data_IF_451656142242
#
_entry.id   IF_451656142242
#
_cell.length_a   1.000
_cell.length_b   1.000
_cell.length_c   1.000
_cell.angle_alpha   90.00
_cell.angle_beta   90.00
_cell.angle_gamma   90.00
#
_symmetry.space_group_name_H-M   'P 1'
#
loop_
_entity.id
_entity.type
_entity.pdbx_description
1 polymer ?
#
# COMPACT_ATOMS: atom_id res chain seq x y z
N UNK A 1 1.78 1.51 -11.15
CA UNK A 1 0.82 0.64 -10.55
C UNK A 1 -0.62 1.20 -9.81
N UNK A 2 -1.65 0.88 -10.18
CA UNK A 2 -2.84 1.21 -9.77
C UNK A 2 -3.23 0.37 -8.45
N UNK A 3 -4.08 1.29 -7.33
CA UNK A 3 -4.38 1.23 -6.39
C UNK A 3 -5.61 1.12 -6.39
N UNK A 4 -6.75 0.35 -5.77
CA UNK A 4 -8.08 0.13 -6.12
C UNK A 4 -8.99 0.02 -4.47
N UNK A 5 -9.58 0.19 -3.86
CA UNK A 5 -10.08 0.33 -2.89
C UNK A 5 -11.72 -0.12 -3.29
N UNK A 6 -12.30 -1.23 -2.65
CA UNK A 6 -13.36 -1.88 -2.81
C UNK A 6 -14.16 -2.40 -0.90
N UNK A 7 -15.50 -1.91 -1.01
CA UNK A 7 -16.27 -2.80 -0.18
C UNK A 7 -16.64 -4.48 -0.35
N UNK A 8 -16.26 -5.14 0.55
CA UNK A 8 -16.40 -6.32 0.15
C UNK A 8 -18.00 -6.83 0.71
N UNK A 9 -18.47 -6.25 1.75
CA UNK A 9 -19.87 -6.70 2.09
C UNK A 9 -20.48 -5.00 2.81
N UNK A 10 -22.02 -5.69 2.48
CA UNK A 10 -22.90 -4.25 2.59
C UNK A 10 -23.22 -4.56 4.51
N UNK A 11 -22.94 -5.25 4.85
CA UNK A 11 -23.50 -5.75 6.54
C UNK A 11 -22.43 -5.37 7.31
N UNK A 12 -23.62 -5.24 8.52
CA UNK A 12 -22.38 -4.64 9.93
C UNK A 12 -21.56 -5.93 10.14
N UNK A 13 -20.09 -5.24 9.73
CA UNK A 13 -18.57 -5.91 9.53
C UNK A 13 -18.45 -5.75 7.88
N UNK A 14 -18.49 -4.91 7.61
CA UNK A 14 -18.32 -4.53 6.00
C UNK A 14 -16.92 -4.54 6.26
N UNK A 15 -16.21 -5.30 5.10
CA UNK A 15 -15.35 -5.74 4.98
C UNK A 15 -14.30 -5.10 3.76
N UNK A 16 -12.91 -3.90 3.86
CA UNK A 16 -12.71 -3.33 2.67
C UNK A 16 -11.15 -4.46 2.28
N UNK A 17 -11.53 -3.74 0.76
CA UNK A 17 -10.10 -4.20 0.08
C UNK A 17 -9.54 -3.41 -0.56
N UNK A 18 -7.58 -3.34 -0.77
CA UNK A 18 -7.17 -2.36 -1.36
C UNK A 18 -6.78 -3.82 -2.17
N UNK A 19 -6.57 -3.49 -3.62
CA UNK A 19 -5.72 -4.39 -4.40
C UNK A 19 -4.66 -3.24 -5.04
N UNK A 20 -3.58 -3.69 -5.10
CA UNK A 20 -2.20 -3.11 -5.69
C UNK A 20 -1.68 -5.01 -6.91
N UNK A 21 -2.02 -4.71 -8.38
CA UNK A 21 -1.27 -5.16 -9.05
C UNK A 21 -1.47 -6.83 -9.21
N UNK A 22 -2.44 -6.89 -8.61
CA UNK A 22 -2.74 -8.43 -8.37
C UNK A 22 -3.02 -8.63 -6.97
N UNK A 23 -2.30 -8.56 -5.97
CA UNK A 23 -2.40 -8.01 -4.56
C UNK A 23 -3.93 -7.91 -4.49
N UNK A 24 -4.12 -8.38 -3.28
CA UNK A 24 -5.66 -8.25 -2.56
C UNK A 24 -5.55 -7.71 -0.97
N UNK A 25 -5.51 -7.12 -0.53
CA UNK A 25 -5.42 -6.95 1.31
C UNK A 25 -7.03 -6.60 2.21
N UNK A 26 -7.37 -7.22 2.72
CA UNK A 26 -8.59 -7.05 3.22
C UNK A 26 -8.67 -6.25 4.75
N UNK A 27 -9.40 -5.46 4.69
CA UNK A 27 -9.41 -4.47 6.27
C UNK A 27 -11.05 -4.61 7.00
N UNK A 28 -10.89 -4.35 8.19
CA UNK A 28 -12.22 -4.40 8.81
C UNK A 28 -12.82 -3.26 8.70
N UNK A 29 -11.88 -1.64 8.59
CA UNK A 29 -12.95 -0.73 8.21
C UNK A 29 -12.33 0.54 7.09
N UNK A 30 -13.35 1.03 6.56
CA UNK A 30 -12.52 1.82 5.46
C UNK A 30 -11.74 2.73 5.67
N UNK A 31 -11.48 3.34 6.71
CA UNK A 31 -10.64 4.26 7.37
C UNK A 31 -9.10 3.26 7.35
N UNK A 32 -9.24 2.14 7.32
CA UNK A 32 -8.16 1.76 7.46
C UNK A 32 -7.45 1.27 6.19
N UNK A 33 -8.32 0.64 5.46
CA UNK A 33 -8.17 0.91 3.98
C UNK A 33 -7.42 2.07 3.48
N UNK A 34 -8.40 2.76 3.45
CA UNK A 34 -7.36 4.40 2.98
C UNK A 34 -6.11 4.60 3.38
N UNK A 35 -6.04 4.89 4.66
CA UNK A 35 -4.34 4.85 5.23
C UNK A 35 -3.54 4.13 5.19
N UNK A 36 -4.24 2.75 4.79
CA UNK A 36 -2.69 1.88 3.73
C UNK A 36 -3.04 2.23 2.54
N UNK A 37 -3.63 2.39 1.80
CA UNK A 37 -3.64 2.96 -0.06
C UNK A 37 -2.72 4.66 0.31
N UNK A 38 -3.32 5.16 1.00
CA UNK A 38 -2.56 6.77 0.84
C UNK A 38 -1.22 6.06 1.34
N UNK A 39 -0.93 5.26 2.38
CA UNK A 39 0.59 5.03 2.68
C UNK A 39 1.48 4.20 1.11
N UNK A 40 0.66 3.50 0.54
CA UNK A 40 1.26 2.39 -0.18
C UNK A 40 1.07 3.66 -1.52
N UNK A 41 0.89 4.42 -1.99
CA UNK A 41 0.71 5.22 -2.73
C UNK A 41 1.98 6.28 -2.54
N UNK A 42 2.10 6.92 -1.74
CA UNK A 42 3.22 8.07 -0.84
C UNK A 42 4.34 7.31 -1.15
N UNK A 43 4.53 6.22 -1.16
CA UNK A 43 5.83 5.31 -1.21
C UNK A 43 5.95 4.75 -2.59
N UNK A 44 4.83 4.33 -3.39
CA UNK A 44 5.22 4.33 -4.95
C UNK A 44 5.35 5.48 -5.63
N UNK A 45 5.16 6.76 -5.03
CA UNK A 45 5.15 8.12 -5.63
C UNK A 45 6.27 8.66 -4.83
N UNK A 46 7.15 7.88 -3.78
CA UNK A 46 8.56 8.25 -2.99
C UNK A 46 9.34 8.59 -4.13
N UNK A 47 10.56 9.53 -4.26
CA UNK A 47 11.91 9.61 -4.65
C UNK A 47 12.70 8.72 -4.38
N UNK A 48 12.59 7.48 -4.66
CA UNK A 48 13.78 6.57 -4.08
C UNK A 48 14.95 6.68 -4.63
N UNK A 49 15.89 7.67 -3.57
CA UNK A 49 17.08 7.76 -4.16
C UNK A 49 17.97 6.95 -3.33
N UNK A 50 18.41 6.08 -4.68
CA UNK A 50 19.93 5.36 -4.64
C UNK A 50 20.89 5.75 -3.40
N UNK A 51 21.21 4.86 -2.40
CA UNK A 51 22.21 5.67 -1.63
C UNK A 51 23.27 5.54 -2.35
N UNK A 52 23.90 6.87 -2.79
CA UNK A 52 25.33 7.30 -3.37
C UNK A 52 26.58 6.72 -2.55
N UNK A 53 26.92 5.83 -3.17
CA UNK A 53 28.03 5.40 -3.37
C UNK A 53 28.71 5.15 -1.73
N UNK A 54 28.33 4.28 -0.44
CA UNK A 54 28.60 3.77 0.49
C UNK A 54 29.91 2.44 -0.22
N UNK A 55 31.01 3.13 -0.48
CA UNK A 55 32.10 2.42 -1.02
C UNK A 55 32.37 1.62 0.17
N UNK A 56 31.68 0.06 -0.16
CA UNK A 56 32.05 -1.15 0.56
C UNK A 56 33.49 -1.17 0.73
N UNK A 57 34.28 -0.80 1.48
CA UNK A 57 35.52 -1.57 1.96
C UNK A 57 35.40 -2.49 2.35
N UNK A 58 35.51 -3.72 1.58
CA UNK A 58 35.40 -4.83 2.01
C UNK A 58 37.11 -5.17 1.92
N UNK A 59 37.48 -4.90 3.35
CA UNK A 59 39.13 -5.55 3.78
C UNK A 59 38.93 -6.60 3.87
#
# INVERSE_FOLDING_TARGET
MKILIKALAKSPGSQWQVRLDGEAITFRSEAEARAFADTLQARIQAPHRFPLNQQRSAG
#
